data_IF_364922079898
#
_entry.id   IF_364922079898
#
_cell.length_a   1.000
_cell.length_b   1.000
_cell.length_c   1.000
_cell.angle_alpha   90.00
_cell.angle_beta   90.00
_cell.angle_gamma   90.00
#
_symmetry.space_group_name_H-M   'P 1'
#
loop_
_entity.id
_entity.type
_entity.pdbx_description
1 polymer ?
#
# COMPACT_ATOMS: atom_id res chain seq x y z
N UNK A 1 3.83 -26.90 34.11
CA UNK A 1 2.97 -27.28 33.29
C UNK A 1 2.09 -25.33 32.76
N UNK A 2 2.60 -24.84 31.87
CA UNK A 2 2.44 -23.74 31.11
C UNK A 2 0.86 -24.60 30.46
N UNK A 3 -0.40 -23.93 30.92
CA UNK A 3 -1.43 -24.08 30.06
C UNK A 3 -1.34 -23.12 28.29
N UNK A 4 -1.84 -24.05 27.50
CA UNK A 4 -1.57 -23.57 26.25
C UNK A 4 -2.53 -22.57 26.10
N UNK A 5 -2.05 -21.43 25.96
CA UNK A 5 -3.08 -20.43 25.42
C UNK A 5 -3.57 -20.38 23.88
N UNK A 6 -4.87 -21.25 23.79
CA UNK A 6 -5.29 -21.32 22.56
C UNK A 6 -5.87 -19.89 22.49
N UNK A 7 -4.85 -18.86 21.42
CA UNK A 7 -4.93 -17.97 20.74
C UNK A 7 -5.64 -18.27 19.30
N UNK A 8 -6.56 -18.28 19.78
CA UNK A 8 -8.04 -18.77 19.01
C UNK A 8 -8.36 -17.55 18.07
N UNK A 9 -7.08 -16.93 17.05
CA UNK A 9 -7.10 -15.85 16.37
C UNK A 9 -8.77 -15.66 15.32
N UNK A 10 -9.59 -15.64 15.66
CA UNK A 10 -10.86 -15.33 14.88
C UNK A 10 -10.20 -14.24 13.57
N UNK A 11 -10.45 -14.90 12.58
CA UNK A 11 -10.30 -14.31 11.59
C UNK A 11 -10.73 -12.66 11.38
N UNK A 12 -10.45 -11.55 11.63
CA UNK A 12 -11.04 -10.70 11.69
C UNK A 12 -10.92 -10.20 10.16
N UNK A 13 -12.16 -9.54 9.76
CA UNK A 13 -11.97 -8.70 8.75
C UNK A 13 -11.19 -7.66 9.04
N UNK A 14 -10.48 -7.40 7.72
CA UNK A 14 -9.43 -6.07 7.73
C UNK A 14 -10.98 -4.99 7.75
N UNK A 15 -10.84 -4.10 8.67
CA UNK A 15 -11.53 -3.07 8.77
C UNK A 15 -11.22 -2.18 7.69
N UNK A 16 -11.91 -1.81 6.30
CA UNK A 16 -12.16 -1.17 5.64
C UNK A 16 -12.71 0.46 5.68
N UNK A 17 -11.98 0.56 7.13
CA UNK A 17 -12.71 2.13 7.54
C UNK A 17 -12.28 3.82 7.02
N UNK A 18 -12.79 4.39 7.09
CA UNK A 18 -12.37 5.79 6.71
C UNK A 18 -10.64 6.64 7.40
N UNK A 19 -9.74 6.34 7.19
CA UNK A 19 -8.80 7.35 7.92
C UNK A 19 -8.36 8.68 7.83
N UNK A 20 -8.56 9.93 8.82
CA UNK A 20 -8.26 11.08 8.56
C UNK A 20 -6.84 11.24 8.87
N UNK A 21 -6.32 11.76 7.57
CA UNK A 21 -4.89 12.23 8.20
C UNK A 21 -4.74 13.59 7.97
N UNK A 22 -3.82 14.33 8.17
CA UNK A 22 -3.33 15.87 7.91
C UNK A 22 -3.70 16.36 6.33
N UNK A 23 -2.77 15.92 5.61
CA UNK A 23 -2.87 16.29 4.13
C UNK A 23 -3.73 14.74 3.57
N UNK A 24 -3.54 14.18 3.86
CA UNK A 24 -4.68 12.82 2.94
C UNK A 24 -5.88 11.93 3.57
N UNK A 25 -6.39 11.91 3.07
CA UNK A 25 -7.42 10.80 3.73
C UNK A 25 -7.35 9.21 2.40
N UNK A 26 -7.37 8.18 3.77
CA UNK A 26 -7.25 6.93 3.23
C UNK A 26 -9.08 6.96 2.94
N UNK A 27 -9.18 6.17 1.85
CA UNK A 27 -10.78 5.21 2.43
C UNK A 27 -10.73 4.14 0.97
N UNK A 28 -11.28 3.21 1.44
CA UNK A 28 -11.73 2.33 0.55
C UNK A 28 -12.19 2.91 -1.16
N UNK A 29 -11.65 2.46 -2.19
CA UNK A 29 -12.07 2.98 -3.41
C UNK A 29 -13.77 2.02 -3.48
N UNK A 30 -14.30 2.97 -4.55
CA UNK A 30 -15.69 2.69 -4.34
C UNK A 30 -16.05 2.42 -6.04
N UNK A 31 -16.93 2.07 -6.76
CA UNK A 31 -17.14 2.08 -8.27
C UNK A 31 -17.11 3.41 -9.08
N UNK A 32 -17.77 3.95 -7.60
CA UNK A 32 -17.85 5.73 -8.53
C UNK A 32 -16.34 6.67 -8.46
N UNK A 33 -15.40 5.78 -8.02
CA UNK A 33 -13.97 6.55 -8.56
C UNK A 33 -13.22 5.90 -9.29
N UNK A 34 -13.56 5.01 -9.85
CA UNK A 34 -12.75 4.27 -11.00
C UNK A 34 -12.65 5.03 -12.41
N UNK A 35 -13.47 5.71 -12.47
CA UNK A 35 -13.45 7.01 -13.54
C UNK A 35 -12.15 7.65 -13.42
N UNK A 36 -12.13 8.20 -12.25
CA UNK A 36 -11.33 9.54 -11.54
C UNK A 36 -10.08 8.77 -11.54
N UNK A 37 -10.19 7.66 -10.66
CA UNK A 37 -8.70 6.65 -10.99
C UNK A 37 -7.99 6.39 -12.25
N UNK A 38 -8.41 5.68 -12.82
CA UNK A 38 -8.29 5.18 -14.30
C UNK A 38 -7.49 6.40 -15.03
N UNK A 39 -8.05 7.83 -14.92
CA UNK A 39 -7.94 8.90 -15.45
C UNK A 39 -6.05 9.30 -14.96
N UNK A 40 -6.22 9.25 -13.68
CA UNK A 40 -4.57 9.60 -12.76
C UNK A 40 -3.78 8.55 -13.25
N UNK A 41 -4.33 7.32 -13.61
CA UNK A 41 -3.24 6.14 -13.84
C UNK A 41 -2.89 6.64 -15.59
N UNK A 42 -3.71 6.97 -16.01
CA UNK A 42 -3.12 7.28 -17.62
C UNK A 42 -2.32 8.36 -17.89
N UNK A 43 -2.88 9.65 -16.78
CA UNK A 43 -1.95 11.16 -17.49
C UNK A 43 -0.78 10.13 -16.65
N UNK A 44 -0.57 9.02 -15.86
CA UNK A 44 0.87 9.40 -15.07
C UNK A 44 1.71 8.03 -15.61
N UNK A 45 1.06 7.39 -16.23
CA UNK A 45 0.93 5.49 -17.65
C UNK A 45 3.02 5.68 -17.24
N UNK A 46 3.43 6.46 -18.20
CA UNK A 46 4.93 6.66 -18.50
C UNK A 46 5.96 6.62 -17.29
N UNK A 47 5.10 7.46 -16.10
CA UNK A 47 6.45 7.56 -14.69
C UNK A 47 6.09 6.33 -13.73
N UNK A 48 4.34 5.65 -13.91
CA UNK A 48 4.36 4.74 -12.90
C UNK A 48 5.06 3.07 -13.54
N UNK A 49 4.91 3.02 -15.16
CA UNK A 49 5.77 1.93 -15.97
C UNK A 49 7.16 2.04 -15.59
N UNK A 50 7.62 3.03 -15.12
CA UNK A 50 9.12 2.94 -14.82
C UNK A 50 9.19 1.79 -13.40
N UNK A 51 8.41 1.83 -12.76
CA UNK A 51 8.77 0.49 -11.46
C UNK A 51 7.28 -0.13 -10.98
N UNK A 52 6.60 -0.04 -11.89
CA UNK A 52 5.48 -1.11 -11.71
C UNK A 52 5.39 -1.72 -13.14
N UNK A 53 4.47 -2.98 -13.13
CA UNK A 53 4.41 -3.93 -14.05
C UNK A 53 3.43 -3.71 -14.89
N UNK A 54 2.01 -3.05 -14.05
CA UNK A 54 0.34 -3.13 -14.35
C UNK A 54 0.03 -2.28 -15.12
N UNK A 55 0.45 -0.97 -15.02
CA UNK A 55 -0.15 -0.12 -15.82
C UNK A 55 -0.28 0.19 -17.43
N UNK A 56 0.31 -0.66 -17.31
CA UNK A 56 0.28 -0.60 -19.53
C UNK A 56 -0.79 -1.80 -19.76
N UNK A 57 -1.57 -2.53 -18.53
CA UNK A 57 -1.92 -3.42 -18.94
C UNK A 57 -3.39 -3.13 -18.40
N UNK A 58 -3.48 -1.85 -17.76
CA UNK A 58 -4.50 -1.09 -17.11
C UNK A 58 -5.18 0.20 -17.77
N UNK A 59 -5.65 -0.40 -19.32
CA UNK A 59 -6.07 0.19 -20.28
C UNK A 59 -7.60 1.14 -20.54
N UNK A 60 -8.39 0.53 -19.26
CA UNK A 60 -10.26 0.92 -19.14
C UNK A 60 -9.99 1.30 -17.55
N UNK A 61 -11.44 1.68 -18.24
CA UNK A 61 -11.99 2.23 -16.77
C UNK A 61 -12.58 0.84 -16.18
N UNK A 62 -13.38 -0.32 -16.98
CA UNK A 62 -13.37 -1.30 -16.59
C UNK A 62 -12.63 -2.30 -15.96
N UNK A 63 -11.26 -2.44 -16.39
CA UNK A 63 -9.96 -2.76 -15.37
C UNK A 63 -9.82 -2.74 -13.97
N UNK A 64 -10.34 -0.74 -14.02
CA UNK A 64 -10.01 -0.73 -12.41
C UNK A 64 -11.19 -0.58 -11.73
N UNK A 65 -12.72 -0.76 -12.34
CA UNK A 65 -13.35 -1.24 -11.58
C UNK A 65 -13.53 -2.96 -11.06
N UNK A 66 -12.80 -3.75 -12.39
CA UNK A 66 -12.54 -5.01 -11.15
C UNK A 66 -11.32 -4.85 -10.38
N UNK A 67 -10.17 -4.51 -10.81
CA UNK A 67 -9.29 -4.10 -9.41
C UNK A 67 -9.86 -3.70 -8.18
N UNK A 68 -11.13 -2.60 -7.93
CA UNK A 68 -11.65 -2.37 -7.01
C UNK A 68 -12.35 -3.42 -5.92
N UNK A 69 -13.15 -4.30 -6.82
CA UNK A 69 -13.99 -5.08 -6.67
C UNK A 69 -13.08 -6.69 -5.51
N UNK A 70 -11.97 -6.75 -6.58
CA UNK A 70 -10.55 -7.90 -6.50
C UNK A 70 -10.32 -7.21 -4.93
N UNK A 71 -10.09 -6.19 -4.77
CA UNK A 71 -9.58 -5.20 -3.31
C UNK A 71 -10.38 -5.56 -2.38
N UNK A 72 -11.99 -5.50 -2.39
CA UNK A 72 -12.87 -5.62 -1.60
C UNK A 72 -13.52 -6.90 -1.28
N UNK A 73 -13.37 -7.82 -2.07
CA UNK A 73 -12.83 -9.50 -1.57
C UNK A 73 -11.63 -9.87 -0.72
N UNK A 74 -10.36 -9.23 -1.12
CA UNK A 74 -9.38 -9.43 -0.21
C UNK A 74 -9.35 -8.86 1.07
N UNK A 75 -10.18 -7.96 1.21
CA UNK A 75 -10.49 -7.39 2.37
C UNK A 75 -11.41 -8.40 3.52
N UNK A 76 -12.46 -8.99 2.61
CA UNK A 76 -13.58 -9.31 3.45
C UNK A 76 -12.79 -11.19 3.59
N UNK A 77 -11.72 -11.15 3.07
CA UNK A 77 -10.77 -12.80 3.36
C UNK A 77 -10.06 -12.40 4.18
N UNK A 78 -10.00 -11.25 4.56
CA UNK A 78 -8.84 -10.84 5.85
C UNK A 78 -7.17 -11.55 5.62
N UNK A 79 -6.72 -10.80 4.42
CA UNK A 79 -5.80 -11.64 3.10
C UNK A 79 -5.26 -10.58 2.52
N UNK A 80 -5.88 -9.59 2.66
CA UNK A 80 -5.25 -7.87 1.69
C UNK A 80 -5.93 -6.97 1.84
N UNK A 81 -6.04 -5.27 1.84
CA UNK A 81 -6.70 -4.35 1.35
C UNK A 81 -6.29 -3.36 1.09
N UNK A 82 -6.98 -2.32 0.13
CA UNK A 82 -6.67 -1.16 -0.51
C UNK A 82 -7.55 -0.07 -0.12
N UNK A 83 -6.98 0.88 0.08
CA UNK A 83 -7.10 1.67 0.55
C UNK A 83 -6.93 3.20 -0.90
N UNK A 84 -7.90 3.94 -1.25
CA UNK A 84 -7.45 5.23 -2.26
C UNK A 84 -6.67 6.56 -1.13
N UNK A 85 -5.42 6.79 -1.80
CA UNK A 85 -5.00 8.42 -1.23
C UNK A 85 -6.02 9.26 -1.79
N UNK A 86 -6.25 9.79 -0.78
CA UNK A 86 -7.09 11.33 -1.74
C UNK A 86 -6.25 12.51 -0.78
N UNK A 87 -5.79 13.47 -1.66
CA UNK A 87 -5.48 14.74 -1.16
C UNK A 87 -6.85 15.59 -0.61
N UNK A 88 -6.40 15.84 0.50
CA UNK A 88 -7.63 17.30 1.05
C UNK A 88 -7.11 18.50 0.39
N UNK A 89 -7.92 18.71 0.04
CA UNK A 89 -7.99 20.41 -1.12
C UNK A 89 -9.57 21.27 -0.46
N UNK A 90 -9.27 22.76 -0.43
CA UNK A 90 -10.05 23.79 -0.12
C UNK A 90 -11.66 22.96 -1.20
N UNK A 91 -12.10 22.76 -2.17
CA UNK A 91 -12.66 22.27 -3.17
C UNK A 91 -13.04 20.81 -2.37
N UNK A 92 -12.52 19.84 -2.29
CA UNK A 92 -13.07 18.39 -1.53
C UNK A 92 -11.69 17.72 -1.47
N UNK A 93 -11.96 15.99 -1.63
CA UNK A 93 -10.86 15.36 -1.44
C UNK A 93 -10.97 14.94 -2.99
N UNK A 94 -9.06 14.48 -3.63
CA UNK A 94 -8.65 14.36 -5.06
C UNK A 94 -8.02 13.06 -4.77
N UNK A 95 -8.20 11.67 -5.92
CA UNK A 95 -7.68 10.88 -5.70
C UNK A 95 -6.24 11.23 -6.35
N UNK A 96 -4.92 10.56 -5.11
CA UNK A 96 -4.00 10.74 -6.04
C UNK A 96 -3.43 9.43 -5.97
N UNK A 97 -3.98 8.65 -5.68
CA UNK A 97 -2.93 7.10 -5.37
C UNK A 97 -3.77 5.95 -5.25
N UNK A 98 -3.17 5.08 -4.81
CA UNK A 98 -3.49 3.95 -3.67
C UNK A 98 -1.76 3.51 -2.38
N UNK A 99 -3.00 2.67 -1.77
CA UNK A 99 -2.14 1.69 -0.77
C UNK A 99 -2.78 0.86 -0.55
N UNK A 100 -1.69 -0.37 -0.78
CA UNK A 100 -2.20 -1.50 -0.89
C UNK A 100 -1.45 -2.34 0.45
N UNK A 101 -2.20 -3.07 1.29
CA UNK A 101 -1.85 -4.20 2.26
C UNK A 101 -1.82 -5.52 1.79
N UNK A 102 -0.89 -6.26 1.62
CA UNK A 102 -1.20 -7.55 1.05
C UNK A 102 -0.09 -8.46 1.91
N UNK A 103 -0.46 -9.98 1.56
CA UNK A 103 0.35 -11.28 2.47
C UNK A 103 0.03 -10.76 3.48
N UNK A 104 -0.93 -10.86 3.78
CA UNK A 104 -1.14 -10.81 5.86
C UNK A 104 -1.27 -12.26 6.05
N UNK A 105 -0.19 -12.59 7.34
CA UNK A 105 0.16 -13.78 7.49
C UNK A 105 -0.31 -13.77 9.01
N UNK A 106 -1.40 -14.16 8.90
CA UNK A 106 -1.92 -13.56 10.68
C UNK A 106 -0.60 -14.40 11.78
N UNK A 107 -0.71 -15.73 11.52
CA UNK A 107 0.09 -16.92 12.14
C UNK A 107 1.59 -15.98 12.68
N UNK A 108 2.05 -14.95 12.03
CA UNK A 108 3.58 -14.24 12.38
C UNK A 108 2.89 -13.03 12.34
N UNK A 109 1.81 -12.77 12.31
CA UNK A 109 1.56 -10.93 12.36
C UNK A 109 2.34 -10.57 11.52
N UNK A 110 2.57 -10.65 10.06
CA UNK A 110 2.94 -9.61 9.35
C UNK A 110 2.74 -9.35 8.00
N UNK A 111 2.60 -8.74 7.53
CA UNK A 111 2.07 -8.07 6.22
C UNK A 111 3.21 -7.29 5.39
N UNK A 112 2.69 -7.25 4.35
CA UNK A 112 3.52 -6.21 2.97
C UNK A 112 2.87 -4.82 3.06
N UNK A 113 3.07 -3.93 2.39
CA UNK A 113 2.39 -2.56 2.01
C UNK A 113 3.24 -2.27 1.06
N UNK A 114 2.35 -1.81 0.03
CA UNK A 114 3.22 -0.90 -1.22
C UNK A 114 2.12 0.08 -1.44
N UNK A 115 2.65 0.75 -2.31
CA UNK A 115 2.16 1.88 -2.98
C UNK A 115 2.25 2.84 -3.81
N UNK A 116 1.29 3.27 -4.63
CA UNK A 116 1.57 4.64 -5.66
C UNK A 116 1.12 5.84 -5.63
N UNK A 117 1.71 6.71 -6.33
CA UNK A 117 1.19 8.20 -6.41
C UNK A 117 1.06 8.83 -7.66
N UNK A 118 -0.03 9.38 -8.35
CA UNK A 118 0.06 9.90 -9.56
C UNK A 118 1.22 11.36 -9.84
N UNK A 119 2.08 11.03 -10.26
CA UNK A 119 3.18 12.09 -10.97
C UNK A 119 2.78 13.23 -10.13
N UNK A 120 1.86 13.94 -10.38
CA UNK A 120 1.30 15.30 -10.30
C UNK A 120 1.54 15.57 -8.43
N UNK A 121 1.28 14.51 -8.06
CA UNK A 121 1.26 13.98 -6.51
C UNK A 121 2.47 13.88 -5.85
N UNK A 122 3.39 13.17 -6.20
CA UNK A 122 4.72 13.11 -5.66
C UNK A 122 5.37 14.40 -5.20
N UNK A 123 6.22 14.09 -4.16
CA UNK A 123 6.88 15.27 -3.26
C UNK A 123 6.57 16.21 -2.35
N UNK A 124 5.54 15.86 -1.85
CA UNK A 124 4.31 16.67 -0.82
C UNK A 124 4.20 16.20 0.11
N UNK A 125 4.88 14.87 0.52
CA UNK A 125 4.63 14.13 1.77
C UNK A 125 3.23 13.18 1.62
N UNK A 126 2.31 13.03 0.65
CA UNK A 126 1.38 12.51 0.62
C UNK A 126 1.78 10.95 1.11
N UNK A 127 2.91 9.74 0.28
CA UNK A 127 2.82 8.72 0.69
C UNK A 127 3.70 8.04 1.89
N UNK A 128 4.07 9.54 2.41
CA UNK A 128 5.14 9.00 3.56
C UNK A 128 3.68 9.17 4.87
N UNK A 129 2.95 10.02 5.01
CA UNK A 129 1.30 10.35 5.88
C UNK A 129 0.61 8.76 5.74
N UNK A 130 0.28 8.56 4.32
CA UNK A 130 -0.51 7.58 4.25
C UNK A 130 -0.21 6.28 4.63
N UNK A 131 1.57 5.90 4.24
CA UNK A 131 2.48 5.20 4.78
C UNK A 131 2.33 4.76 6.77
N UNK A 132 2.41 5.90 7.13
CA UNK A 132 2.46 6.32 8.77
C UNK A 132 1.02 5.68 9.09
N UNK A 133 -0.25 6.31 8.74
CA UNK A 133 -1.57 5.77 9.00
C UNK A 133 -1.90 4.67 8.76
N UNK A 134 -1.14 3.83 7.63
CA UNK A 134 -1.85 2.66 7.67
C UNK A 134 -1.31 1.54 8.47
N UNK A 135 0.25 1.94 8.62
CA UNK A 135 1.00 1.27 9.89
C UNK A 135 0.40 1.41 11.00
N UNK A 136 0.16 2.35 11.29
CA UNK A 136 -0.75 2.81 13.10
C UNK A 136 -2.30 1.80 12.68
N UNK A 137 -2.77 1.72 11.78
CA UNK A 137 -4.10 0.57 11.67
C UNK A 137 -3.56 -0.96 12.21
N UNK A 138 -2.78 -1.28 10.74
CA UNK A 138 -1.94 -2.39 10.94
C UNK A 138 -1.54 -2.85 12.32
N UNK A 139 -0.79 -2.36 13.27
CA UNK A 139 -0.18 -2.50 14.59
C UNK A 139 -1.85 -2.71 15.84
N UNK A 140 -2.35 -1.61 15.42
CA UNK A 140 -3.70 -1.53 15.65
C UNK A 140 -4.41 -3.36 15.30
N UNK A 141 -4.76 -3.64 14.55
CA UNK A 141 -5.05 -5.18 14.34
C UNK A 141 -4.71 -6.32 15.05
N UNK A 142 -3.02 -5.92 15.74
CA UNK A 142 -2.05 -6.71 16.40
C UNK A 142 -0.85 -7.48 15.50
N UNK A 143 -1.39 -6.89 13.99
CA UNK A 143 0.49 -7.15 13.41
C UNK A 143 1.27 -6.64 14.31
N UNK A 144 2.60 -7.54 14.05
CA UNK A 144 3.76 -6.84 14.42
C UNK A 144 4.52 -6.40 13.71
N UNK A 145 4.70 -6.97 12.39
CA UNK A 145 5.70 -6.52 11.43
C UNK A 145 4.76 -6.31 9.92
N UNK A 146 5.32 -4.82 9.44
CA UNK A 146 5.01 -4.60 8.26
C UNK A 146 5.89 -4.36 7.06
N UNK A 147 6.07 -5.05 5.63
CA UNK A 147 7.15 -4.92 5.17
C UNK A 147 6.93 -3.96 3.81
N UNK A 148 8.32 -3.88 3.51
CA UNK A 148 8.07 -2.90 2.10
C UNK A 148 9.22 -3.43 1.18
N UNK A 149 8.67 -3.67 0.03
CA UNK A 149 9.85 -4.02 -0.96
C UNK A 149 10.29 -2.47 -1.86
N UNK A 150 11.54 -2.52 -2.32
CA UNK A 150 11.57 -0.94 -2.65
C UNK A 150 12.68 -1.45 -3.92
N UNK A 151 12.12 -1.29 -5.49
CA UNK A 151 13.33 -1.56 -6.61
C UNK A 151 14.93 -0.58 -6.03
N UNK A 152 15.92 -0.95 -6.29
CA UNK A 152 17.38 -0.26 -6.27
C UNK A 152 17.49 0.91 -6.36
N UNK A 153 16.66 0.85 -7.85
CA UNK A 153 16.42 2.09 -9.09
C UNK A 153 15.48 2.84 -8.87
N UNK A 154 14.89 3.15 -7.55
CA UNK A 154 13.55 4.14 -7.05
C UNK A 154 14.28 4.72 -5.63
N UNK A 155 15.17 5.00 -5.75
CA UNK A 155 15.62 6.23 -4.57
C UNK A 155 14.78 6.80 -4.04
N UNK A 156 13.30 7.41 -4.72
CA UNK A 156 11.88 8.69 -4.01
C UNK A 156 11.63 7.51 -2.97
N UNK A 157 11.05 6.29 -3.78
CA UNK A 157 10.28 5.49 -2.70
C UNK A 157 11.27 4.77 -1.52
N UNK A 158 12.48 4.59 -1.80
CA UNK A 158 13.43 4.50 -0.47
C UNK A 158 13.63 5.30 0.29
N UNK A 159 13.25 6.50 0.20
CA UNK A 159 13.05 7.68 1.26
C UNK A 159 11.83 7.93 1.28
N UNK A 160 10.92 7.48 1.32
CA UNK A 160 9.83 7.49 1.71
C UNK A 160 9.62 6.38 3.05
N UNK A 161 10.09 5.17 2.43
CA UNK A 161 10.16 4.32 3.80
C UNK A 161 10.93 4.39 5.28
N UNK A 162 12.07 5.24 4.54
CA UNK A 162 13.40 5.62 5.91
C UNK A 162 12.34 6.63 6.46
N UNK A 163 11.51 7.36 5.59
CA UNK A 163 11.07 8.85 6.20
C UNK A 163 10.14 8.21 7.43
N UNK A 164 8.90 7.09 6.92
CA UNK A 164 8.02 6.26 7.54
C UNK A 164 8.52 5.65 8.89
N UNK A 165 9.66 5.70 9.24
CA UNK A 165 10.70 4.58 10.37
C UNK A 165 10.87 3.20 9.84
N UNK A 166 10.64 2.99 8.48
CA UNK A 166 11.22 1.74 8.42
C UNK A 166 12.64 1.19 8.16
N UNK A 167 12.94 0.17 8.36
CA UNK A 167 14.25 -0.39 8.62
C UNK A 167 15.10 -0.81 7.37
N UNK A 168 16.08 -1.05 7.00
CA UNK A 168 16.61 -1.19 5.97
C UNK A 168 17.35 -2.82 6.40
N UNK A 169 16.69 -3.73 5.35
CA UNK A 169 16.93 -5.18 6.35
C UNK A 169 18.40 -6.22 4.76
N UNK A 170 18.30 -5.34 4.27
CA UNK A 170 19.12 -5.42 3.31
C UNK A 170 18.75 -5.88 1.48
N UNK A 171 19.53 -6.76 0.91
CA UNK A 171 18.72 -6.47 -0.72
C UNK A 171 18.56 -7.89 -1.30
N UNK A 172 17.47 -8.04 -1.98
CA UNK A 172 17.15 -9.60 -2.46
C UNK A 172 17.48 -9.03 -4.04
N UNK A 173 18.34 -9.49 -4.49
CA UNK A 173 18.71 -9.71 -6.00
C UNK A 173 17.53 -10.68 -6.73
N UNK A 174 17.21 -10.09 -8.12
CA UNK A 174 16.90 -10.69 -8.89
C UNK A 174 15.48 -10.67 -8.58
N UNK A 175 14.83 -10.02 -7.79
CA UNK A 175 13.59 -10.18 -6.98
C UNK A 175 12.46 -9.95 -7.86
N UNK A 176 12.51 -8.86 -9.00
CA UNK A 176 11.26 -8.33 -9.44
C UNK A 176 11.62 -8.75 -10.81
N UNK A 177 10.60 -8.94 -12.12
CA UNK A 177 11.20 -8.91 -13.23
C UNK A 177 10.02 -7.93 -14.12
N UNK A 178 10.85 -6.92 -14.29
CA UNK A 178 9.73 -5.75 -15.18
C UNK A 178 10.84 -5.72 -15.70
N UNK A 179 9.39 -5.60 -17.46
CA UNK A 179 10.02 -5.25 -18.59
C UNK A 179 10.79 -5.96 -19.52
N UNK A 180 10.87 -7.51 -18.99
CA UNK A 180 11.99 -8.21 -19.62
C UNK A 180 13.73 -8.55 -18.98
N UNK A 181 13.47 -7.57 -17.89
CA UNK A 181 14.97 -7.66 -17.09
C UNK A 181 14.28 -8.03 -15.36
N UNK A 182 15.56 -8.29 -14.69
CA UNK A 182 15.21 -8.46 -13.22
C UNK A 182 15.63 -7.14 -12.72
N UNK A 183 15.40 -7.10 -11.69
CA UNK A 183 15.10 -6.10 -10.81
C UNK A 183 16.00 -6.62 -9.25
N UNK A 184 16.85 -5.84 -8.62
CA UNK A 184 16.89 -6.18 -6.87
C UNK A 184 16.15 -5.17 -6.17
N UNK A 185 15.71 -5.81 -5.16
CA UNK A 185 15.06 -4.73 -4.24
C UNK A 185 15.89 -4.47 -2.65
N UNK A 186 15.71 -3.45 -2.03
CA UNK A 186 15.82 -3.37 -1.12
C UNK A 186 14.34 -4.18 0.06
N UNK A 187 14.85 -4.21 0.94
CA UNK A 187 13.58 -5.04 2.19
C UNK A 187 13.54 -3.95 3.17
N UNK A 188 12.32 -3.35 3.16
CA UNK A 188 12.28 -2.79 4.56
C UNK A 188 11.83 -3.28 5.45
N UNK A 189 11.70 -2.63 7.06
CA UNK A 189 10.59 -3.42 7.96
C UNK A 189 10.43 -2.14 8.53
N UNK A 190 9.25 -2.42 9.58
CA UNK A 190 8.85 -1.50 10.70
C UNK A 190 8.09 -2.46 11.52
N UNK A 191 8.42 -2.62 12.50
CA UNK A 191 7.78 -2.84 13.65
C UNK A 191 7.21 -2.43 14.45
N UNK A 192 6.09 -2.90 15.20
CA UNK A 192 5.56 -2.04 16.18
C UNK A 192 6.16 -1.73 17.59
N UNK A 193 7.22 -2.47 17.88
CA UNK A 193 8.10 -1.77 18.63
C UNK A 193 8.71 -0.21 18.84
N UNK A 194 9.22 -0.09 17.18
CA UNK A 194 9.92 0.60 16.36
C UNK A 194 8.89 1.72 16.24
N UNK A 195 7.58 1.76 16.04
CA UNK A 195 6.43 2.62 15.91
C UNK A 195 6.14 3.56 17.17
N UNK A 196 6.22 4.50 16.95
CA UNK A 196 5.92 5.97 17.88
C UNK A 196 4.97 6.71 17.80
#
# INVERSE_FOLDING_TARGET
MGEPVDDEMELCEIPLEKIVGERVVLRPLVESDALSLFKLIDESRDFLSKHLPWPDECDSVACVSAKIESWEMQAQMANGACWGIFEKTPEGEIVAGCIVLGWVQWAHRSATVSYWLGRRFCGRGLATEALLLVASEVFAMGLNRLELSVSVNNPKSAAVARRAGFCEEGICREYERLHGHYEDHIRFALLVKDFC
#
